data_IF_662568809376
#
_entry.id   IF_662568809376
#
_cell.length_a   1.000
_cell.length_b   1.000
_cell.length_c   1.000
_cell.angle_alpha   90.00
_cell.angle_beta   90.00
_cell.angle_gamma   90.00
#
_symmetry.space_group_name_H-M   'P 1'
#
loop_
_entity.id
_entity.type
_entity.pdbx_description
1 polymer ?
#
# COMPACT_ATOMS: atom_id res chain seq x y z
N UNK A 1 -0.34 -2.88 -6.83
CA UNK A 1 -0.70 -1.48 -6.35
C UNK A 1 -1.39 -0.83 -6.93
N UNK A 2 -2.55 -0.38 -6.67
CA UNK A 2 -3.38 0.72 -6.88
C UNK A 2 -3.23 2.19 -6.46
N UNK A 3 -3.83 2.98 -7.50
CA UNK A 3 -4.33 4.01 -6.68
C UNK A 3 -6.18 4.27 -7.02
N UNK A 4 -7.07 5.07 -5.53
CA UNK A 4 -8.30 5.22 -5.92
C UNK A 4 -8.18 6.86 -6.04
N UNK A 5 -9.73 7.41 -6.10
CA UNK A 5 -9.66 8.73 -6.26
C UNK A 5 -9.86 9.32 -4.81
N UNK A 6 -9.47 10.45 -4.48
CA UNK A 6 -9.46 10.82 -2.83
C UNK A 6 -10.59 11.56 -2.67
N UNK A 7 -11.26 11.58 -3.65
CA UNK A 7 -12.85 11.81 -2.95
C UNK A 7 -13.77 10.39 -2.31
N UNK A 8 -13.55 9.42 -3.02
CA UNK A 8 -14.28 8.32 -2.42
C UNK A 8 -14.36 8.54 -1.05
N UNK A 9 -15.52 7.86 0.01
CA UNK A 9 -15.53 7.98 0.89
C UNK A 9 -14.55 6.70 1.69
N UNK A 10 -14.40 6.52 3.46
CA UNK A 10 -13.36 5.36 3.85
C UNK A 10 -14.58 3.91 3.40
N UNK A 11 -15.44 3.68 3.45
CA UNK A 11 -16.48 2.84 3.53
C UNK A 11 -16.28 2.21 2.01
N UNK A 12 -15.99 3.26 0.84
CA UNK A 12 -15.69 2.93 -0.40
C UNK A 12 -14.67 1.93 -0.45
N UNK A 13 -13.65 2.42 0.09
CA UNK A 13 -12.64 2.41 -0.18
C UNK A 13 -11.90 0.72 0.41
N UNK A 14 -13.27 0.63 1.11
CA UNK A 14 -12.98 -1.04 2.00
C UNK A 14 -13.32 -1.73 1.38
N UNK A 15 -14.77 -1.52 0.20
CA UNK A 15 -15.64 -2.35 -0.33
C UNK A 15 -14.73 -2.40 -1.48
N UNK A 16 -14.00 -1.37 -2.02
CA UNK A 16 -12.51 -2.10 -3.54
C UNK A 16 -11.89 -3.08 -3.11
N UNK A 17 -10.91 -2.69 -1.76
CA UNK A 17 -10.20 -3.67 -1.08
C UNK A 17 -10.56 -4.98 -0.84
N UNK A 18 -11.84 -4.76 -0.74
CA UNK A 18 -12.88 -6.58 -0.23
C UNK A 18 -12.88 -7.37 -1.91
N UNK A 19 -13.16 -6.60 -2.31
CA UNK A 19 -14.10 -6.71 -4.25
C UNK A 19 -12.54 -7.06 -4.83
N UNK A 20 -11.28 -6.53 -4.82
CA UNK A 20 -10.18 -7.00 -4.86
C UNK A 20 -9.57 -8.32 -4.84
N UNK A 21 -9.92 -8.44 -3.16
CA UNK A 21 -9.23 -9.38 -2.73
C UNK A 21 -10.25 -10.49 -2.86
N UNK A 22 -11.35 -10.56 -3.46
CA UNK A 22 -12.23 -11.67 -3.90
C UNK A 22 -12.55 -12.23 -4.76
N UNK A 23 -11.64 -10.97 -6.22
CA UNK A 23 -11.08 -11.01 -7.19
C UNK A 23 -10.09 -12.33 -7.65
N UNK A 24 -9.02 -12.16 -6.48
CA UNK A 24 -7.79 -13.13 -6.42
C UNK A 24 -8.09 -14.31 -5.88
N UNK A 25 -8.99 -14.34 -4.91
CA UNK A 25 -9.73 -15.75 -4.15
C UNK A 25 -10.46 -16.51 -5.35
N UNK A 26 -11.34 -16.03 -5.74
CA UNK A 26 -11.78 -16.44 -7.05
C UNK A 26 -11.06 -17.22 -8.07
N UNK A 27 -10.06 -16.59 -8.43
CA UNK A 27 -8.54 -16.47 -9.43
C UNK A 27 -8.04 -18.19 -9.19
N UNK A 28 -8.36 -18.79 -8.25
CA UNK A 28 -7.36 -19.15 -7.25
C UNK A 28 -5.80 -18.55 -6.78
N UNK A 29 -6.14 -17.93 -6.72
CA UNK A 29 -4.78 -16.73 -6.03
C UNK A 29 -4.93 -16.77 -4.42
N UNK A 30 -3.96 -16.53 -3.63
CA UNK A 30 -3.71 -16.68 -2.19
C UNK A 30 -3.45 -15.27 -2.49
N UNK A 31 -4.25 -13.94 -1.28
CA UNK A 31 -3.82 -12.68 -0.81
C UNK A 31 -2.79 -13.11 0.41
N UNK A 32 -1.82 -12.47 0.20
CA UNK A 32 -0.62 -12.57 1.38
C UNK A 32 -0.73 -11.18 2.20
N UNK A 33 -0.85 -10.10 2.07
CA UNK A 33 -1.17 -8.81 2.46
C UNK A 33 -1.69 -7.72 1.69
N UNK A 34 -2.51 -6.88 2.59
CA UNK A 34 -3.02 -5.84 2.21
C UNK A 34 -2.96 -4.56 3.17
N UNK A 35 -2.09 -3.12 2.18
CA UNK A 35 -1.23 -2.54 3.31
C UNK A 35 -2.22 -1.24 2.57
N UNK A 36 -3.06 -0.89 3.49
CA UNK A 36 -3.60 0.78 3.15
C UNK A 36 -2.57 1.63 3.35
N UNK A 37 -2.22 2.67 2.66
CA UNK A 37 -1.33 4.03 2.72
C UNK A 37 -1.12 5.02 2.83
N UNK A 38 -3.29 4.91 2.71
CA UNK A 38 -3.90 6.38 3.03
C UNK A 38 -3.58 7.25 1.98
N UNK A 39 -4.18 8.34 1.94
CA UNK A 39 -4.03 9.77 0.95
C UNK A 39 -2.60 9.99 0.93
N UNK A 40 -2.07 10.43 0.12
CA UNK A 40 -0.70 11.52 -0.47
C UNK A 40 -1.08 12.35 -1.93
N UNK A 41 -0.14 12.77 -1.66
CA UNK A 41 -0.46 13.68 -2.95
C UNK A 41 0.25 13.11 -4.15
N UNK A 42 0.31 13.43 -5.06
CA UNK A 42 0.98 12.90 -6.57
C UNK A 42 1.75 13.94 -6.99
N UNK A 43 2.49 13.62 -7.74
CA UNK A 43 3.97 14.24 -8.82
C UNK A 43 3.37 15.56 -9.55
N UNK A 44 2.39 14.94 -10.26
CA UNK A 44 1.57 15.23 -11.21
C UNK A 44 0.23 15.04 -10.90
N UNK A 45 -1.10 15.98 -11.73
CA UNK A 45 -2.49 15.42 -11.64
C UNK A 45 -2.67 14.26 -12.61
N UNK A 46 -3.25 13.40 -11.53
CA UNK A 46 -4.36 12.37 -12.58
C UNK A 46 -5.72 12.84 -12.81
N UNK A 47 -6.20 12.29 -13.76
CA UNK A 47 -7.94 12.89 -13.94
C UNK A 47 -8.35 14.44 -13.24
N UNK A 48 -7.96 14.94 -12.94
CA UNK A 48 -7.60 16.32 -12.44
C UNK A 48 -7.59 16.34 -10.90
N UNK A 49 -7.00 15.15 -10.40
CA UNK A 49 -6.85 14.58 -8.91
C UNK A 49 -5.18 15.05 -8.67
N UNK A 50 -4.84 15.86 -7.61
CA UNK A 50 -3.47 16.40 -7.09
C UNK A 50 -2.93 15.04 -6.54
N UNK A 51 -4.18 14.35 -5.33
CA UNK A 51 -3.96 13.28 -4.34
C UNK A 51 -4.84 11.83 -5.03
N UNK A 52 -4.09 10.80 -4.01
CA UNK A 52 -4.85 9.71 -4.25
C UNK A 52 -4.44 8.66 -3.35
N UNK A 53 -6.00 7.92 -2.76
CA UNK A 53 -5.12 6.72 -1.73
C UNK A 53 -4.60 5.58 -2.75
N UNK A 54 -3.86 5.22 -1.88
CA UNK A 54 -2.74 4.03 -2.26
C UNK A 54 -3.18 3.17 -1.71
N UNK A 55 -3.25 1.94 -2.49
CA UNK A 55 -3.76 0.63 -1.23
C UNK A 55 -2.20 -0.43 -2.05
N UNK A 56 -1.89 -0.98 -1.11
CA UNK A 56 -1.03 -2.34 -1.66
C UNK A 56 -1.36 -3.44 -1.40
N UNK A 57 -1.62 -4.20 -2.53
CA UNK A 57 -1.68 -5.59 -2.27
C UNK A 57 -0.91 -6.48 -3.01
N UNK A 58 -0.62 -7.68 -1.75
CA UNK A 58 0.44 -8.60 -2.22
C UNK A 58 -0.39 -9.59 -2.31
N UNK A 59 -0.19 -10.97 -3.54
CA UNK A 59 -1.01 -12.04 -3.64
C UNK A 59 0.43 -12.86 -4.42
N UNK A 60 -0.03 -14.07 -4.31
CA UNK A 60 0.54 -15.50 -4.82
C UNK A 60 -0.29 -16.21 -5.62
N UNK A 61 0.13 -16.61 -6.64
CA UNK A 61 -1.13 -17.76 -7.59
C UNK A 61 -0.03 -17.68 -8.94
N UNK A 62 -0.72 -18.66 -9.86
CA UNK A 62 -0.32 -18.83 -11.10
C UNK A 62 0.16 -17.96 -11.97
N UNK A 63 -0.59 -16.93 -12.08
CA UNK A 63 -0.78 -15.52 -12.72
C UNK A 63 -1.89 -14.78 -13.49
N UNK A 64 -2.97 -16.37 -13.70
CA UNK A 64 -4.25 -15.89 -14.33
C UNK A 64 -4.77 -14.77 -12.96
N UNK A 65 -4.52 -14.84 -12.13
CA UNK A 65 -5.46 -13.53 -11.23
C UNK A 65 -4.87 -12.29 -11.45
N UNK A 66 -3.77 -12.46 -12.54
CA UNK A 66 -3.51 -10.99 -12.79
C UNK A 66 -4.29 -9.95 -13.68
N UNK A 67 -4.74 -10.62 -14.58
CA UNK A 67 -5.66 -10.50 -15.98
C UNK A 67 -7.19 -9.95 -15.25
N UNK A 68 -7.41 -11.06 -14.56
CA UNK A 68 -8.94 -10.58 -13.97
C UNK A 68 -9.00 -9.51 -12.98
N UNK A 69 -8.35 -9.16 -12.49
CA UNK A 69 -7.77 -7.92 -11.62
C UNK A 69 -7.41 -7.00 -11.91
N UNK A 70 -6.79 -6.60 -13.17
CA UNK A 70 -6.19 -5.60 -14.05
C UNK A 70 -7.57 -4.94 -14.87
N UNK A 71 -8.62 -5.96 -15.64
CA UNK A 71 -9.86 -6.18 -15.81
C UNK A 71 -11.01 -5.38 -15.32
N UNK A 72 -10.91 -5.68 -13.65
CA UNK A 72 -12.21 -5.44 -12.58
C UNK A 72 -11.78 -3.72 -12.30
N UNK A 73 -10.19 -3.56 -11.99
CA UNK A 73 -9.54 -2.53 -12.05
C UNK A 73 -9.88 -1.21 -13.39
N UNK A 74 -9.78 -1.92 -14.50
CA UNK A 74 -10.14 -0.88 -15.27
C UNK A 74 -11.34 -0.50 -16.19
N UNK A 75 -12.34 -1.42 -15.41
CA UNK A 75 -13.51 -0.80 -15.04
C UNK A 75 -13.88 -0.39 -14.41
N UNK A 76 -12.96 0.15 -13.32
CA UNK A 76 -13.73 1.14 -12.42
C UNK A 76 -12.53 2.47 -12.08
N UNK A 77 -13.96 3.16 -12.33
CA UNK A 77 -13.64 4.46 -12.26
C UNK A 77 -13.28 5.42 -11.66
N UNK A 78 -13.23 4.36 -10.67
CA UNK A 78 -12.66 5.08 -8.96
C UNK A 78 -10.87 4.88 -8.62
N UNK A 79 -10.26 3.66 -9.80
CA UNK A 79 -9.08 3.58 -10.27
C UNK A 79 -8.70 4.48 -11.00
N UNK A 80 -8.13 5.81 -10.28
CA UNK A 80 -7.03 6.29 -11.17
C UNK A 80 -5.91 5.85 -11.89
N UNK A 81 -5.04 4.70 -11.59
CA UNK A 81 -3.61 4.05 -11.63
C UNK A 81 -3.54 2.58 -11.14
N UNK A 82 -3.07 1.84 -11.53
CA UNK A 82 -2.56 0.46 -11.29
C UNK A 82 -0.99 0.18 -11.89
N UNK A 83 -0.82 -0.49 -10.73
CA UNK A 83 0.96 -1.30 -11.43
C UNK A 83 0.64 -2.76 -10.75
N UNK A 84 0.81 -3.56 -11.80
CA UNK A 84 1.35 -5.17 -10.88
C UNK A 84 2.34 -5.54 -11.65
N UNK A 85 3.47 -5.86 -10.24
CA UNK A 85 4.72 -6.13 -10.26
C UNK A 85 4.72 -7.47 -9.99
N UNK A 86 5.45 -8.48 -10.79
CA UNK A 86 5.90 -10.07 -10.62
C UNK A 86 7.20 -9.43 -9.64
N UNK A 87 6.49 -10.34 -8.33
CA UNK A 87 8.13 -10.09 -7.17
C UNK A 87 8.96 -11.61 -7.90
N UNK A 88 10.50 -11.84 -7.67
CA UNK A 88 11.16 -13.05 -7.54
C UNK A 88 11.60 -13.28 -6.09
N UNK A 89 11.02 -12.66 -4.78
CA UNK A 89 11.25 -13.03 -3.79
C UNK A 89 9.80 -12.93 -3.09
N UNK A 90 9.64 -13.54 -1.72
CA UNK A 90 8.70 -12.89 -0.77
C UNK A 90 8.83 -12.04 -0.45
N UNK A 91 7.42 -11.26 -0.85
CA UNK A 91 7.17 -9.57 0.10
C UNK A 91 7.57 -9.58 1.46
N UNK A 92 8.65 -8.84 1.75
CA UNK A 92 8.86 -8.41 3.52
C UNK A 92 7.70 -7.39 4.21
N UNK A 93 7.00 -8.30 5.26
CA UNK A 93 6.12 -7.83 5.57
C UNK A 93 6.42 -6.57 6.43
N UNK A 94 6.07 -5.05 6.49
CA UNK A 94 6.83 -3.92 7.42
C UNK A 94 6.40 -4.05 8.55
N UNK A 95 5.28 -4.85 8.95
CA UNK A 95 4.44 -4.85 10.26
C UNK A 95 6.12 -4.72 11.59
N UNK A 96 7.05 -5.27 11.34
CA UNK A 96 8.23 -5.19 12.06
C UNK A 96 9.46 -4.14 12.50
N UNK A 97 8.67 -2.98 11.40
CA UNK A 97 9.62 -1.88 11.66
C UNK A 97 9.41 -0.82 12.45
N UNK A 98 8.08 -0.78 13.59
CA UNK A 98 7.12 0.07 14.37
C UNK A 98 7.90 -0.05 15.36
N UNK A 99 8.85 -0.78 15.85
CA UNK A 99 8.98 -1.09 17.51
C UNK A 99 10.36 -0.19 18.28
N UNK A 100 10.86 -0.29 17.03
CA UNK A 100 13.00 0.30 17.53
C UNK A 100 13.25 1.15 17.45
N UNK A 101 12.03 2.38 17.04
CA UNK A 101 12.48 3.86 16.37
C UNK A 101 12.34 4.31 17.96
N UNK A 102 12.12 4.07 19.22
CA UNK A 102 11.75 5.24 20.34
C UNK A 102 12.93 5.01 21.34
N UNK A 103 13.92 4.58 21.22
CA UNK A 103 14.89 4.32 22.36
C UNK A 103 16.43 5.04 21.99
N UNK A 104 15.84 6.60 21.68
CA UNK A 104 17.67 6.74 21.67
C UNK A 104 17.65 8.39 21.53
N UNK A 105 16.99 8.84 22.97
CA UNK A 105 16.80 10.39 22.90
C UNK A 105 16.33 10.74 24.56
N UNK A 106 17.52 10.23 25.13
CA UNK A 106 17.83 10.87 26.63
C UNK A 106 18.65 10.33 27.36
N UNK A 107 20.40 11.48 26.76
CA UNK A 107 21.35 10.87 27.83
C UNK A 107 21.58 12.27 28.01
N UNK A 108 21.69 12.93 29.09
CA UNK A 108 22.35 14.04 29.57
C UNK A 108 23.94 14.38 29.84
N UNK A 109 23.99 15.22 28.28
CA UNK A 109 25.91 16.12 28.38
C UNK A 109 26.00 15.97 29.77
N UNK A 110 26.89 15.06 30.67
CA UNK A 110 27.53 15.41 31.38
C UNK A 110 28.61 16.13 30.79
N UNK A 111 28.89 17.79 31.59
CA UNK A 111 30.10 18.79 31.18
C UNK A 111 31.43 18.41 31.64
N UNK A 112 32.06 18.00 30.61
CA UNK A 112 33.55 18.22 31.38
C UNK A 112 34.33 19.50 31.68
N UNK A 113 34.88 19.62 32.74
CA UNK A 113 35.10 20.78 33.40
C UNK A 113 36.04 20.40 34.52
N UNK A 114 37.29 20.64 33.86
CA UNK A 114 38.06 20.74 34.84
C UNK A 114 39.72 20.24 34.91
N UNK A 115 40.84 19.64 34.12
CA UNK A 115 42.18 19.54 34.64
C UNK A 115 42.52 20.60 35.49
N UNK A 116 43.48 20.23 36.43
CA UNK A 116 45.13 20.37 36.30
C UNK A 116 45.80 18.63 36.12
#
# INVERSE_FOLDING_TARGET
MYILRPDIAEDAVDSHVNKYRDCILGAEGQVIDTQMRGKRRLAYPIGKHTEGIYVQLHHSGNGQQVAVLEQAMGLSDDVIRYLTIKLNFAPVSRDSRGEQDKGAADAPRLDVNGTP
#
